data_IF_821774523505
#
_entry.id   IF_821774523505
#
_cell.length_a   1.000
_cell.length_b   1.000
_cell.length_c   1.000
_cell.angle_alpha   90.00
_cell.angle_beta   90.00
_cell.angle_gamma   90.00
#
_symmetry.space_group_name_H-M   'P 1'
#
loop_
_entity.id
_entity.type
_entity.pdbx_description
1 polymer ?
#
# COMPACT_ATOMS: atom_id res chain seq x y z
N UNK A 1 -16.18 -6.23 9.83
CA UNK A 1 -14.83 -6.51 9.53
C UNK A 1 -13.93 -5.15 9.14
N UNK A 2 -12.73 -4.92 9.57
CA UNK A 2 -11.78 -4.38 9.60
C UNK A 2 -11.04 -4.55 7.72
N UNK A 3 -11.13 -3.84 6.89
CA UNK A 3 -10.68 -3.77 5.31
C UNK A 3 -9.30 -2.97 5.47
N UNK A 4 -8.31 -3.73 5.20
CA UNK A 4 -6.73 -3.38 4.72
C UNK A 4 -6.55 -2.92 3.60
N UNK A 5 -6.10 -2.34 2.53
CA UNK A 5 -5.78 -2.04 1.63
C UNK A 5 -4.57 -2.07 0.95
N UNK A 6 -3.45 -2.42 0.59
CA UNK A 6 -2.52 -2.13 -0.32
C UNK A 6 -2.10 -1.71 -1.85
N UNK A 7 -1.73 -0.66 -2.31
CA UNK A 7 -1.35 -0.24 -3.29
C UNK A 7 0.28 -0.82 -3.52
N UNK A 8 0.66 -1.22 -4.36
CA UNK A 8 1.61 -1.33 -4.72
C UNK A 8 1.97 -2.50 -6.57
N UNK A 9 2.92 -3.28 -5.99
CA UNK A 9 3.50 -4.22 -7.00
C UNK A 9 2.58 -5.20 -7.26
N UNK A 10 1.57 -5.60 -6.71
CA UNK A 10 0.77 -6.89 -6.53
C UNK A 10 1.52 -7.94 -5.27
N UNK A 11 1.13 -9.24 -5.31
CA UNK A 11 1.18 -10.40 -4.60
C UNK A 11 1.80 -11.35 -5.01
N UNK A 12 2.96 -12.19 -4.54
CA UNK A 12 3.05 -13.55 -4.98
C UNK A 12 2.45 -14.26 -4.80
N UNK A 13 1.45 -15.46 -5.41
CA UNK A 13 0.57 -16.31 -5.28
C UNK A 13 1.17 -17.05 -4.29
N UNK A 14 2.04 -17.75 -4.50
CA UNK A 14 3.10 -18.45 -3.49
C UNK A 14 3.62 -18.33 -2.30
N UNK A 15 3.52 -16.76 -1.97
CA UNK A 15 3.20 -16.25 -0.57
C UNK A 15 1.70 -16.61 -0.11
N UNK A 16 1.01 -16.73 -0.82
CA UNK A 16 -0.27 -16.45 -0.11
C UNK A 16 -0.64 -17.87 0.22
N UNK A 17 -0.03 -18.96 -0.87
CA UNK A 17 -0.43 -20.25 -0.27
C UNK A 17 0.40 -20.64 0.61
N UNK A 18 1.65 -20.72 0.79
CA UNK A 18 2.33 -20.67 1.93
C UNK A 18 1.91 -20.34 3.31
N UNK A 19 1.72 -19.32 3.32
CA UNK A 19 1.26 -18.60 4.90
C UNK A 19 -0.76 -18.64 4.72
N UNK A 20 -1.44 -19.58 4.06
CA UNK A 20 -2.65 -20.08 3.99
C UNK A 20 -3.16 -18.12 4.11
N UNK A 21 -3.11 -17.30 3.80
CA UNK A 21 -3.68 -16.16 3.33
C UNK A 21 -4.71 -15.93 2.23
N UNK A 22 -5.64 -15.35 2.36
CA UNK A 22 -6.89 -14.63 1.40
C UNK A 22 -6.58 -13.42 1.21
N UNK A 23 -6.69 -12.80 0.00
CA UNK A 23 -7.32 -11.97 -0.52
C UNK A 23 -8.82 -11.50 -0.55
N UNK A 24 -9.77 -10.47 0.03
CA UNK A 24 -11.01 -10.41 -0.11
C UNK A 24 -11.24 -9.92 -1.65
N UNK A 25 -10.37 -8.86 -2.13
CA UNK A 25 -10.61 -8.63 -3.40
C UNK A 25 -9.33 -7.66 -3.97
N UNK A 26 -9.26 -7.93 -5.09
CA UNK A 26 -7.69 -7.12 -5.62
C UNK A 26 -8.11 -6.47 -6.85
N UNK A 27 -7.17 -5.31 -7.37
CA UNK A 27 -7.33 -5.35 -8.95
C UNK A 27 -5.92 -4.96 -9.47
N UNK A 28 -5.58 -5.01 -10.91
CA UNK A 28 -4.75 -4.66 -11.27
C UNK A 28 -4.66 -3.32 -12.24
N UNK A 29 -4.00 -1.79 -12.41
CA UNK A 29 -4.35 -0.95 -12.81
C UNK A 29 -3.18 -0.40 -13.80
N UNK A 30 -2.90 -0.84 -15.11
CA UNK A 30 -2.31 -0.73 -16.27
C UNK A 30 -2.45 0.59 -17.22
N UNK A 31 -1.65 1.38 -17.84
CA UNK A 31 -1.78 2.28 -18.73
C UNK A 31 -1.08 1.97 -20.27
N UNK A 32 -1.86 1.48 -21.07
CA UNK A 32 -1.47 1.56 -22.73
C UNK A 32 -1.22 3.33 -22.81
N UNK A 33 -0.27 3.44 -23.15
CA UNK A 33 0.51 4.54 -23.26
C UNK A 33 0.33 4.88 -25.02
N UNK A 34 0.24 4.30 -26.16
CA UNK A 34 -0.47 4.29 -27.58
C UNK A 34 -1.43 4.14 -27.47
N UNK A 35 -2.28 3.04 -26.74
CA UNK A 35 -3.83 3.58 -26.83
C UNK A 35 -4.59 4.72 -26.34
N UNK A 36 -3.99 5.28 -25.35
CA UNK A 36 -3.85 6.18 -24.25
C UNK A 36 -5.22 5.75 -23.23
N UNK A 37 -5.10 4.14 -22.82
CA UNK A 37 -6.49 4.20 -21.82
C UNK A 37 -5.96 3.78 -21.22
N UNK A 38 -6.32 3.52 -19.81
CA UNK A 38 -6.06 3.22 -18.52
C UNK A 38 -6.87 1.85 -18.42
N UNK A 39 -6.53 0.56 -18.37
CA UNK A 39 -7.42 -0.42 -17.68
C UNK A 39 -7.32 -0.56 -16.29
N UNK A 40 -8.01 -1.17 -15.87
CA UNK A 40 -8.70 -1.38 -14.59
C UNK A 40 -9.31 -2.84 -14.87
N UNK A 41 -8.37 -3.97 -14.17
CA UNK A 41 -9.19 -4.98 -13.66
C UNK A 41 -9.61 -5.16 -12.29
N UNK A 42 -10.74 -5.45 -11.75
CA UNK A 42 -11.04 -6.37 -10.89
C UNK A 42 -11.11 -7.81 -10.76
N UNK A 43 -10.90 -7.98 -9.02
CA UNK A 43 -10.92 -9.44 -9.27
C UNK A 43 -11.39 -10.36 -8.04
N UNK A 44 -12.80 -10.73 -8.35
CA UNK A 44 -13.63 -11.15 -7.34
C UNK A 44 -12.81 -12.60 -6.25
N UNK A 45 -13.45 -12.79 -5.15
CA UNK A 45 -13.14 -13.89 -4.12
C UNK A 45 -12.75 -15.16 -5.16
N UNK A 46 -13.86 -15.27 -6.07
CA UNK A 46 -13.62 -16.50 -6.57
C UNK A 46 -12.56 -16.71 -7.57
N UNK A 47 -12.07 -16.01 -8.39
CA UNK A 47 -10.76 -15.77 -8.89
C UNK A 47 -9.93 -15.62 -8.36
N UNK A 48 -9.97 -14.91 -7.26
CA UNK A 48 -8.23 -14.98 -6.64
C UNK A 48 -8.15 -16.16 -5.43
N UNK A 49 -9.15 -16.84 -5.10
CA UNK A 49 -9.20 -18.14 -4.32
C UNK A 49 -9.46 -19.48 -5.42
N UNK A 50 -9.18 -19.57 -7.00
CA UNK A 50 -8.94 -20.06 -7.87
C UNK A 50 -7.89 -20.15 -8.61
N UNK A 51 -7.10 -18.60 -8.95
CA UNK A 51 -5.54 -18.13 -8.39
C UNK A 51 -4.74 -19.29 -7.45
N UNK A 52 -5.10 -18.78 -6.65
CA UNK A 52 -4.50 -19.01 -5.31
C UNK A 52 -4.58 -20.28 -5.17
N UNK A 53 -5.46 -21.41 -5.74
CA UNK A 53 -5.11 -23.16 -6.33
C UNK A 53 -4.23 -23.58 -7.57
N UNK A 54 -4.09 -22.64 -7.89
CA UNK A 54 -2.80 -22.70 -9.01
C UNK A 54 -3.89 -22.67 -10.42
N UNK A 55 -5.22 -22.45 -10.85
CA UNK A 55 -5.68 -22.48 -11.64
C UNK A 55 -5.51 -20.85 -12.39
N UNK A 56 -4.68 -20.65 -13.42
CA UNK A 56 -4.56 -19.45 -13.92
C UNK A 56 -3.67 -18.61 -13.31
N UNK A 57 -3.33 -17.69 -14.03
CA UNK A 57 -2.84 -16.21 -13.89
C UNK A 57 -3.28 -14.85 -13.97
N UNK A 58 -2.98 -14.13 -12.54
CA UNK A 58 -3.86 -12.84 -12.69
C UNK A 58 -2.89 -11.92 -12.79
N UNK A 59 -3.30 -10.93 -13.40
CA UNK A 59 -2.26 -9.58 -13.42
C UNK A 59 -2.23 -8.91 -11.93
N UNK A 60 -1.95 -9.89 -10.95
CA UNK A 60 -1.61 -9.29 -9.61
C UNK A 60 -0.54 -10.12 -9.40
N UNK A 61 0.03 -11.18 -10.23
CA UNK A 61 1.16 -12.16 -9.70
C UNK A 61 2.96 -10.43 -9.66
N UNK A 62 3.40 -10.62 -8.34
CA UNK A 62 4.45 -9.84 -7.97
C UNK A 62 5.71 -10.09 -8.48
N UNK A 63 6.10 -9.49 -9.72
CA UNK A 63 7.39 -10.34 -10.69
C UNK A 63 8.66 -9.06 -9.84
N UNK A 64 8.35 -8.77 -9.22
CA UNK A 64 9.22 -7.67 -8.22
C UNK A 64 9.35 -8.09 -7.34
N UNK A 65 8.45 -8.29 -6.47
CA UNK A 65 8.17 -8.57 -4.96
C UNK A 65 8.56 -7.99 -3.71
N UNK A 66 8.42 -6.11 -4.43
CA UNK A 66 7.97 -5.67 -3.49
C UNK A 66 6.89 -5.28 -2.73
N UNK A 67 5.41 -5.10 -3.48
CA UNK A 67 4.27 -5.55 -2.54
C UNK A 67 4.41 -7.18 -1.78
N UNK A 68 4.54 -7.92 -2.53
CA UNK A 68 4.83 -8.87 -1.45
C UNK A 68 5.56 -9.15 -0.26
N UNK A 69 6.39 -8.32 -0.55
CA UNK A 69 7.18 -8.02 1.05
C UNK A 69 6.82 -7.02 1.69
N UNK A 70 6.02 -5.81 1.10
CA UNK A 70 4.82 -5.00 1.74
C UNK A 70 3.70 -6.20 2.59
N UNK A 71 3.34 -6.81 2.08
CA UNK A 71 2.22 -7.84 2.67
C UNK A 71 2.92 -8.70 4.03
N UNK A 72 4.27 -8.92 3.38
CA UNK A 72 4.84 -10.02 4.45
C UNK A 72 5.54 -9.41 5.53
N UNK A 73 6.17 -8.43 5.91
CA UNK A 73 5.83 -7.27 7.20
C UNK A 73 4.57 -7.40 7.85
N UNK A 74 3.87 -6.52 7.25
CA UNK A 74 2.14 -6.92 8.00
C UNK A 74 2.04 -8.50 8.74
N UNK A 75 2.13 -9.33 7.89
CA UNK A 75 2.02 -10.68 7.85
C UNK A 75 2.73 -11.22 9.40
N UNK A 76 4.25 -11.01 9.08
CA UNK A 76 5.23 -11.27 10.30
C UNK A 76 4.98 -10.23 11.48
N UNK A 77 4.89 -9.12 11.55
CA UNK A 77 4.33 -8.54 13.11
C UNK A 77 3.31 -8.48 13.24
N UNK A 78 2.01 -8.94 12.85
CA UNK A 78 0.63 -8.89 13.47
C UNK A 78 0.28 -10.44 13.84
N UNK A 79 0.74 -10.67 14.27
CA UNK A 79 0.92 -12.44 15.45
C UNK A 79 -0.35 -11.98 16.31
N UNK A 80 -1.15 -13.45 16.69
CA UNK A 80 -2.09 -13.94 15.52
C UNK A 80 -2.73 -12.95 14.52
N UNK A 81 -2.75 -13.59 12.79
CA UNK A 81 -3.46 -12.58 11.94
C UNK A 81 -4.68 -12.36 12.69
N UNK A 82 -4.90 -10.75 12.52
CA UNK A 82 -6.65 -10.72 12.88
C UNK A 82 -7.66 -10.71 11.91
N UNK A 83 -9.08 -11.05 12.33
CA UNK A 83 -9.95 -10.96 11.65
C UNK A 83 -10.28 -9.91 10.83
N UNK A 84 -9.37 -9.75 9.73
CA UNK A 84 -9.72 -8.27 8.58
C UNK A 84 -9.68 -9.00 7.16
N UNK A 85 -10.28 -8.21 6.36
CA UNK A 85 -10.34 -8.34 4.82
C UNK A 85 -8.81 -7.23 4.25
N UNK A 86 -8.24 -8.65 3.40
CA UNK A 86 -7.30 -7.93 2.77
C UNK A 86 -7.35 -7.64 1.54
N UNK A 87 -7.17 -5.99 0.58
CA UNK A 87 -7.40 -5.70 -0.87
C UNK A 87 -5.95 -5.33 -1.24
N UNK A 88 -5.97 -6.17 -2.48
CA UNK A 88 -3.96 -5.41 -3.20
C UNK A 88 -4.80 -4.77 -4.39
N UNK A 89 -3.80 -3.79 -4.54
CA UNK A 89 -4.07 -3.32 -5.72
C UNK A 89 -2.56 -3.01 -6.61
N UNK A 90 -2.54 -3.60 -7.77
CA UNK A 90 -1.30 -3.68 -8.56
C UNK A 90 -0.82 -2.65 -9.37
N UNK A 91 -0.29 -1.39 -9.06
CA UNK A 91 -0.03 -0.60 -10.34
C UNK A 91 1.32 0.05 -10.57
N UNK A 92 2.57 -1.16 -9.66
CA UNK A 92 3.82 -0.55 -10.12
C UNK A 92 4.22 -2.31 -11.61
N UNK A 93 4.90 -1.99 -12.24
CA UNK A 93 5.41 -3.09 -13.12
C UNK A 93 7.11 -4.09 -12.53
N UNK A 94 7.06 -4.86 -12.94
CA UNK A 94 8.49 -5.31 -11.96
C UNK A 94 9.78 -4.55 -12.11
N UNK A 95 9.93 -3.12 -12.44
CA UNK A 95 10.85 -2.60 -12.43
C UNK A 95 10.30 -1.27 -11.38
N UNK A 96 9.19 -1.26 -10.32
CA UNK A 96 8.66 -0.62 -9.72
C UNK A 96 8.51 0.94 -10.57
N UNK A 97 7.74 0.75 -11.30
CA UNK A 97 7.09 1.76 -12.63
C UNK A 97 6.12 1.68 -12.43
N UNK A 98 5.08 2.69 -12.29
CA UNK A 98 4.20 2.75 -12.60
C UNK A 98 3.14 4.13 -13.18
N UNK A 99 2.44 4.50 -13.64
CA UNK A 99 1.77 5.49 -14.12
C UNK A 99 1.03 6.47 -13.05
N UNK A 100 1.18 7.49 -13.15
CA UNK A 100 0.60 8.24 -11.56
C UNK A 100 -1.00 8.10 -12.12
N UNK A 101 -2.01 8.21 -12.97
CA UNK A 101 -3.16 8.10 -13.22
C UNK A 101 -3.55 6.58 -12.81
N UNK A 102 -2.70 5.74 -12.87
CA UNK A 102 -2.68 4.46 -12.64
C UNK A 102 -2.99 4.70 -10.61
N UNK A 103 -2.61 5.42 -10.35
CA UNK A 103 -2.37 5.68 -8.48
C UNK A 103 -3.71 6.32 -8.38
N UNK A 104 -3.82 7.35 -9.00
CA UNK A 104 -4.91 7.88 -8.91
C UNK A 104 -6.55 7.25 -8.91
N UNK A 105 -6.35 6.37 -9.96
CA UNK A 105 -7.93 5.12 -10.11
C UNK A 105 -7.58 3.90 -9.03
N UNK A 106 -5.92 3.31 -8.74
CA UNK A 106 -6.65 2.34 -7.65
C UNK A 106 -6.63 2.55 -6.42
N UNK A 107 -6.21 4.33 -5.98
CA UNK A 107 -6.56 5.44 -4.86
C UNK A 107 -8.24 4.96 -4.86
N UNK A 108 -9.21 5.39 -5.55
CA UNK A 108 -10.62 5.78 -6.17
C UNK A 108 -10.55 4.45 -5.81
N UNK A 109 -10.30 3.31 -6.56
CA UNK A 109 -10.65 2.16 -6.02
C UNK A 109 -10.84 1.18 -4.66
N UNK A 110 -9.56 1.24 -4.36
CA UNK A 110 -9.24 1.24 -2.61
C UNK A 110 -10.14 2.16 -1.57
N UNK A 111 -10.33 3.76 -1.66
CA UNK A 111 -10.99 4.15 -0.99
C UNK A 111 -12.47 4.30 -1.39
N UNK A 112 -12.80 5.11 -2.53
CA UNK A 112 -14.10 4.61 -2.32
C UNK A 112 -15.26 3.69 -2.55
N UNK A 113 -14.64 2.79 -3.28
CA UNK A 113 -15.08 1.70 -4.10
C UNK A 113 -15.05 0.45 -3.00
N UNK A 114 -14.18 -0.03 -2.30
CA UNK A 114 -13.33 -0.82 -1.49
C UNK A 114 -14.58 -0.80 -0.04
N UNK A 115 -13.63 0.80 -0.12
CA UNK A 115 -13.98 1.51 1.45
C UNK A 115 -12.96 0.84 2.12
N UNK A 116 -12.01 0.79 2.09
CA UNK A 116 -10.58 0.32 3.38
C UNK A 116 -10.71 1.56 4.49
N UNK A 117 -10.32 0.72 5.41
CA UNK A 117 -10.15 1.65 6.97
C UNK A 117 -8.97 1.67 7.17
N UNK A 118 -7.74 1.13 6.40
CA UNK A 118 -6.58 1.28 6.36
C UNK A 118 -5.80 0.79 5.10
N UNK A 119 -5.31 2.31 4.65
CA UNK A 119 -4.57 1.87 3.15
C UNK A 119 -3.26 1.98 3.48
N UNK A 120 -2.10 1.09 3.29
CA UNK A 120 -0.65 1.54 2.70
C UNK A 120 -0.56 1.47 1.23
N UNK A 121 0.17 2.82 1.11
CA UNK A 121 0.52 3.69 0.29
C UNK A 121 2.07 3.46 0.42
N UNK A 122 3.36 2.33 -0.48
CA UNK A 122 4.76 2.35 -0.24
C UNK A 122 5.03 3.13 -1.79
N UNK A 123 4.35 3.85 -2.39
CA UNK A 123 4.70 4.60 -3.13
C UNK A 123 4.14 5.97 -3.58
N UNK A 124 4.71 6.91 -4.24
CA UNK A 124 4.38 8.29 -4.56
C UNK A 124 4.96 8.91 -6.00
N UNK A 125 4.39 10.29 -6.27
CA UNK A 125 3.96 10.67 -7.64
C UNK A 125 4.63 12.43 -7.08
N UNK A 126 5.73 12.95 -8.66
CA UNK A 126 6.15 14.23 -8.14
C UNK A 126 5.05 15.01 -8.81
N UNK A 127 4.06 14.26 -9.61
CA UNK A 127 3.04 15.25 -10.17
C UNK A 127 1.87 15.82 -9.90
N UNK A 128 2.52 17.12 -9.40
CA UNK A 128 1.01 18.12 -8.86
C UNK A 128 -0.01 18.20 -9.27
N UNK A 129 -0.36 18.17 -10.77
CA UNK A 129 -1.58 18.22 -11.69
C UNK A 129 -2.70 17.15 -10.96
N UNK A 130 -2.39 16.22 -10.24
CA UNK A 130 -3.14 15.31 -9.40
C UNK A 130 -3.24 15.59 -8.13
N UNK A 131 -2.52 16.56 -7.59
CA UNK A 131 -3.19 16.77 -6.07
C UNK A 131 -4.46 17.19 -5.61
N UNK A 132 -5.11 17.69 -6.52
CA UNK A 132 -6.41 18.08 -6.00
C UNK A 132 -7.53 16.68 -6.15
N UNK A 133 -7.17 15.18 -7.26
CA UNK A 133 -7.95 14.19 -7.01
C UNK A 133 -7.73 13.22 -6.11
N UNK A 134 -6.29 13.42 -5.37
CA UNK A 134 -5.88 12.58 -4.68
C UNK A 134 -6.28 13.27 -2.96
N UNK A 135 -6.35 14.71 -3.20
CA UNK A 135 -6.94 15.26 -2.14
C UNK A 135 -8.08 15.07 -1.54
N UNK A 136 -8.89 15.59 -2.23
CA UNK A 136 -10.74 14.79 -2.68
C UNK A 136 -10.81 13.43 -2.31
N UNK A 137 -10.28 12.46 -2.94
CA UNK A 137 -10.15 11.19 -2.25
C UNK A 137 -9.77 10.60 -0.93
N UNK A 138 -8.85 11.27 -0.43
CA UNK A 138 -8.11 11.15 0.97
C UNK A 138 -8.87 11.65 1.75
N UNK A 139 -8.96 12.80 1.83
CA UNK A 139 -10.16 13.61 2.63
C UNK A 139 -11.97 13.11 2.29
N UNK A 140 -12.37 12.93 1.83
CA UNK A 140 -13.65 11.76 1.98
C UNK A 140 -13.36 10.48 2.96
N UNK A 141 -12.25 9.65 2.36
CA UNK A 141 -11.95 8.65 3.18
C UNK A 141 -11.66 8.89 4.48
N UNK A 142 -10.82 9.91 4.68
CA UNK A 142 -10.35 10.34 5.95
C UNK A 142 -11.79 10.99 6.88
N UNK A 143 -12.79 11.06 6.54
CA UNK A 143 -13.88 12.22 7.01
C UNK A 143 -14.86 10.47 7.62
N UNK A 144 -14.94 9.64 6.30
CA UNK A 144 -15.34 8.60 7.61
C UNK A 144 -14.40 7.29 8.60
N UNK A 145 -13.12 8.07 7.95
CA UNK A 145 -12.27 7.07 9.68
C UNK A 145 -11.10 6.50 9.05
N UNK A 146 -11.20 6.53 7.52
CA UNK A 146 -9.82 6.03 7.36
C UNK A 146 -8.51 6.40 7.27
N UNK A 147 -7.73 5.38 7.57
CA UNK A 147 -5.94 5.62 7.44
C UNK A 147 -5.75 5.45 7.21
N UNK A 148 -5.02 6.41 6.39
CA UNK A 148 -4.24 6.67 5.01
C UNK A 148 -2.47 6.48 5.44
N UNK A 149 -1.66 5.47 5.32
CA UNK A 149 -0.35 5.72 5.05
C UNK A 149 0.29 5.48 3.97
N UNK A 150 1.32 6.38 3.98
CA UNK A 150 1.93 6.73 2.57
C UNK A 150 3.55 6.50 3.09
N UNK A 151 4.43 5.80 2.10
CA UNK A 151 5.72 6.41 2.39
C UNK A 151 5.98 7.65 1.75
N UNK A 152 7.06 8.25 3.23
CA UNK A 152 7.89 9.90 2.64
C UNK A 152 8.66 9.63 1.35
N UNK A 153 8.76 10.53 0.68
CA UNK A 153 10.36 10.23 0.09
C UNK A 153 11.04 11.30 0.12
N UNK A 154 12.34 11.60 -0.78
CA UNK A 154 13.32 12.27 -0.13
C UNK A 154 13.29 13.51 -0.95
N UNK A 155 12.30 13.87 -1.29
CA UNK A 155 11.66 15.00 -1.75
C UNK A 155 10.08 15.16 -1.19
N UNK A 156 9.28 15.93 -1.90
CA UNK A 156 8.03 16.23 -1.59
C UNK A 156 6.84 14.99 -2.35
N UNK A 157 6.34 14.52 -2.19
CA UNK A 157 5.78 13.69 -2.89
C UNK A 157 3.86 13.41 -2.39
N UNK A 158 3.17 13.40 -3.59
CA UNK A 158 1.86 12.58 -3.38
C UNK A 158 1.79 11.55 -3.07
N UNK A 159 0.74 10.66 -2.66
CA UNK A 159 -0.07 11.53 -1.41
C UNK A 159 0.24 11.87 0.01
N UNK A 160 1.22 10.93 -0.12
CA UNK A 160 2.34 11.50 1.31
C UNK A 160 1.91 13.14 1.74
N UNK A 161 2.33 13.80 1.09
CA UNK A 161 2.06 15.55 1.49
C UNK A 161 0.62 15.99 1.49
N UNK A 162 0.06 15.07 1.53
CA UNK A 162 -1.64 15.65 1.72
C UNK A 162 -1.88 15.68 3.11
N UNK A 163 -2.72 16.63 3.71
CA UNK A 163 -2.91 16.36 5.26
C UNK A 163 -3.47 15.25 6.03
N UNK A 164 -4.34 14.60 4.85
CA UNK A 164 -5.04 13.74 5.38
C UNK A 164 -4.72 12.31 6.14
N UNK A 165 -3.45 12.26 4.88
CA UNK A 165 -2.24 11.48 4.65
C UNK A 165 -1.46 11.04 5.85
N UNK A 166 -1.10 10.07 6.51
CA UNK A 166 -0.15 9.72 7.38
C UNK A 166 0.99 9.53 6.57
N UNK A 167 1.79 10.37 6.42
CA UNK A 167 3.08 10.56 6.00
C UNK A 167 4.25 9.53 6.93
N UNK A 168 4.88 8.62 6.23
CA UNK A 168 5.83 7.73 7.29
C UNK A 168 7.34 7.85 6.67
N UNK A 169 8.11 7.89 7.69
CA UNK A 169 9.71 8.05 7.53
C UNK A 169 10.51 6.73 7.58
N UNK A 170 11.54 6.78 8.07
CA UNK A 170 12.39 6.07 8.59
C UNK A 170 13.95 6.93 8.97
N UNK A 171 14.38 6.52 9.87
CA UNK A 171 15.84 7.21 9.86
C UNK A 171 16.86 7.22 9.49
N UNK A 172 17.00 6.50 8.39
CA UNK A 172 18.07 6.90 7.01
C UNK A 172 17.31 8.06 5.95
N UNK A 173 15.72 8.27 5.83
CA UNK A 173 15.69 10.05 5.48
C UNK A 173 15.62 10.72 6.45
N UNK A 174 15.12 10.82 7.73
CA UNK A 174 15.31 11.79 8.75
C UNK A 174 16.27 12.54 9.10
N UNK A 175 17.88 11.77 8.39
CA UNK A 175 18.96 12.07 8.45
C UNK A 175 19.47 13.15 7.03
N UNK A 176 18.54 13.25 6.22
CA UNK A 176 18.73 13.89 4.78
C UNK A 176 17.48 14.86 4.32
N UNK A 177 16.37 14.73 4.88
CA UNK A 177 15.20 14.99 4.08
C UNK A 177 14.99 16.65 4.40
N UNK A 178 14.57 17.59 3.42
CA UNK A 178 14.16 19.16 3.56
C UNK A 178 13.09 18.74 4.87
N UNK A 179 12.92 20.37 4.89
CA UNK A 179 11.97 20.91 5.88
C UNK A 179 10.52 20.98 5.06
N UNK A 180 10.54 20.90 3.51
CA UNK A 180 9.40 21.19 3.17
C UNK A 180 8.11 19.75 2.90
N UNK A 181 9.20 18.20 3.20
CA UNK A 181 8.76 17.24 3.54
C UNK A 181 8.33 17.04 4.64
N UNK A 182 6.63 16.83 4.30
CA UNK A 182 6.15 16.25 5.51
C UNK A 182 6.49 15.32 5.72
N UNK A 183 6.48 14.81 7.21
CA UNK A 183 7.06 13.56 8.27
C UNK A 183 5.77 13.68 9.32
N UNK A 184 5.05 11.87 9.57
CA UNK A 184 4.11 12.52 10.36
C UNK A 184 4.73 11.30 11.57
N UNK A 185 5.23 10.70 10.96
CA UNK A 185 5.55 9.41 11.92
C UNK A 185 6.93 8.78 11.40
N UNK A 186 8.05 8.26 12.67
CA UNK A 186 9.16 7.79 12.07
C UNK A 186 9.50 6.28 12.54
N UNK A 187 9.52 5.16 12.09
CA UNK A 187 9.89 3.68 12.42
C UNK A 187 11.02 3.82 13.03
N UNK A 188 11.62 3.51 14.23
CA UNK A 188 12.61 4.05 14.71
C UNK A 188 13.82 2.46 14.40
N UNK A 189 13.08 1.23 14.55
CA UNK A 189 13.82 -0.24 13.67
C UNK A 189 14.43 0.39 12.29
N UNK A 190 16.10 0.00 12.38
CA UNK A 190 16.41 -0.21 11.23
C UNK A 190 16.98 -1.00 10.59
N UNK A 191 16.43 -2.19 11.04
CA UNK A 191 15.76 -3.50 9.85
C UNK A 191 14.58 -3.89 10.24
N UNK A 192 14.45 -4.68 9.02
CA UNK A 192 12.51 -5.63 8.90
C UNK A 192 12.97 -6.88 8.87
N UNK A 193 12.36 -7.73 9.15
CA UNK A 193 12.19 -9.28 8.65
C UNK A 193 10.92 -8.70 7.30
N UNK A 194 11.25 -9.16 6.42
CA UNK A 194 10.60 -9.63 5.05
C UNK A 194 10.45 -10.74 4.07
N UNK A 195 9.43 -10.99 3.50
CA UNK A 195 9.29 -11.96 2.43
C UNK A 195 9.80 -11.57 0.96
N UNK A 196 10.26 -11.27 0.37
CA UNK A 196 10.54 -11.70 -1.41
C UNK A 196 11.76 -12.51 -1.98
N UNK A 197 11.14 -12.69 -3.08
CA UNK A 197 11.63 -13.84 -4.02
C UNK A 197 11.70 -15.26 -3.12
N UNK A 198 11.12 -15.88 -2.74
CA UNK A 198 10.85 -17.10 -2.36
C UNK A 198 11.23 -17.32 -1.25
N UNK A 199 11.90 -16.16 -0.38
CA UNK A 199 12.70 -16.66 0.96
C UNK A 199 12.19 -15.08 1.85
N UNK A 200 12.17 -16.24 3.46
CA UNK A 200 12.15 -14.75 4.38
C UNK A 200 13.80 -14.18 4.37
N UNK A 201 13.97 -12.68 4.98
CA UNK A 201 15.21 -12.15 5.06
C UNK A 201 15.05 -11.21 6.00
N UNK A 202 16.05 -10.42 6.50
CA UNK A 202 16.32 -9.68 7.24
C UNK A 202 17.14 -8.36 6.11
N UNK A 203 16.21 -7.02 6.20
CA UNK A 203 16.99 -6.02 5.76
C UNK A 203 16.76 -4.95 6.03
N UNK A 204 18.02 -3.70 5.34
CA UNK A 204 17.39 -2.74 5.91
C UNK A 204 16.46 -2.28 5.78
N UNK A 205 15.91 -1.26 6.72
CA UNK A 205 15.00 -0.27 6.83
C UNK A 205 14.35 0.71 5.26
N UNK A 206 13.63 0.77 4.74
CA UNK A 206 13.10 1.96 3.62
C UNK A 206 11.91 2.26 4.29
N UNK A 207 11.51 3.62 3.53
CA UNK A 207 10.22 3.98 4.15
C UNK A 207 9.03 3.21 3.79
N UNK A 208 9.53 2.67 2.27
CA UNK A 208 8.45 1.59 1.70
C UNK A 208 7.81 0.64 2.94
N UNK A 209 8.94 -0.05 3.84
CA UNK A 209 9.41 -0.75 4.25
C UNK A 209 8.88 -0.65 5.71
N UNK A 210 9.11 0.79 6.47
CA UNK A 210 8.53 1.87 7.30
C UNK A 210 7.09 1.96 7.29
N UNK A 211 6.61 2.70 6.19
CA UNK A 211 4.79 2.42 5.88
C UNK A 211 4.03 0.91 6.22
N UNK A 212 4.82 -0.01 5.92
CA UNK A 212 4.11 -1.10 5.95
C UNK A 212 4.02 -1.90 8.10
N UNK A 213 5.59 -1.20 8.28
CA UNK A 213 5.78 -1.70 10.41
C UNK A 213 4.58 -0.60 10.66
N UNK A 214 4.29 0.74 10.34
CA UNK A 214 3.65 1.83 10.76
C UNK A 214 1.95 1.04 10.78
N UNK A 215 1.58 0.48 10.02
CA UNK A 215 0.23 -0.26 9.44
C UNK A 215 0.49 -1.07 9.96
N UNK A 216 1.32 -2.10 10.11
CA UNK A 216 0.96 -3.13 11.32
C UNK A 216 0.81 -2.82 12.31
N UNK A 217 1.70 -2.15 13.46
CA UNK A 217 1.46 -0.96 14.49
C UNK A 217 0.05 -0.50 14.33
N UNK A 218 -0.25 -0.36 13.84
CA UNK A 218 -1.91 0.02 13.85
C UNK A 218 -3.00 -1.04 13.25
N UNK A 219 -2.75 -2.05 12.92
CA UNK A 219 -3.76 -3.53 13.25
C UNK A 219 -3.73 -4.30 14.63
N UNK A 220 -2.21 -4.05 14.72
CA UNK A 220 -1.85 -4.44 16.31
C UNK A 220 -2.16 -3.78 17.18
N UNK A 221 -2.17 -2.79 17.49
CA UNK A 221 -1.98 -1.84 18.59
C UNK A 221 -3.22 -0.68 18.80
N UNK A 222 -3.83 -0.55 17.31
CA UNK A 222 -4.69 0.60 17.46
C UNK A 222 -4.30 2.06 16.64
N UNK A 223 -4.69 2.64 16.35
CA UNK A 223 -3.69 3.81 15.59
C UNK A 223 -3.41 4.83 17.04
N UNK A 224 -2.40 5.43 16.56
CA UNK A 224 -1.71 6.69 17.48
C UNK A 224 -2.49 7.63 17.30
N UNK A 225 -2.44 8.49 18.63
CA UNK A 225 -3.21 9.73 18.61
C UNK A 225 -2.98 10.96 17.53
N UNK A 226 -3.80 11.31 16.75
CA UNK A 226 -3.67 12.46 15.43
C UNK A 226 -3.58 11.47 14.16
N UNK A 227 -3.41 10.32 14.05
CA UNK A 227 -3.25 9.68 12.77
C UNK A 227 -4.83 9.35 11.88
N UNK A 228 -6.18 9.90 12.66
CA UNK A 228 -7.28 9.83 12.34
C UNK A 228 -7.85 11.27 12.09
N UNK A 229 -7.43 11.71 10.71
CA UNK A 229 -7.50 13.11 10.53
C UNK A 229 -9.20 13.46 9.64
N UNK A 230 -9.75 13.19 9.75
CA UNK A 230 -10.88 13.49 9.64
C UNK A 230 -12.33 14.25 10.09
N UNK A 231 -11.88 14.27 11.75
CA UNK A 231 -12.52 14.75 12.68
C UNK A 231 -12.31 16.31 13.21
N UNK A 232 -11.44 17.17 11.98
CA UNK A 232 -11.55 18.80 12.22
C UNK A 232 -12.94 19.66 11.83
#
# INVERSE_FOLDING_TARGET
>A
MKKVGIIDSGVEVAFLREHALSLAGAASFTLDLDAQVLEARAYEREDLEAWRAGAGTLDLEDTHGHGTAVLSILHDQVRPWPDVEVYVARVLDQNIRGHSLCLVEAMGWMLDEVGVDLLNLSLGTTHRALEASMRDLTDRAAARGAIIASSAGGMPTLPAQLESVVSVGDPALMERVGADVKVDHVVKEREVKLYMGGHWMQVPMTTSFACAVAVAGVLRDGPPPGWRRGNR
#
